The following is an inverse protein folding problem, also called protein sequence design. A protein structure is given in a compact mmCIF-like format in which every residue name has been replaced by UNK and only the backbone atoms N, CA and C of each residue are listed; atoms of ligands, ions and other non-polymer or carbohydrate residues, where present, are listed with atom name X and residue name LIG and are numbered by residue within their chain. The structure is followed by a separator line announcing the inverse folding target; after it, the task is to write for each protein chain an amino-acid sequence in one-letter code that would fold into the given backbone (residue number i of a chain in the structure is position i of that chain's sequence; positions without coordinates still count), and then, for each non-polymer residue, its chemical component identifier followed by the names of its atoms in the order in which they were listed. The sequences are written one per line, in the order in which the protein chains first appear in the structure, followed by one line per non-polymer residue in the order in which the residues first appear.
data_IF_585257284186
#
_entry.id   IF_585257284186
#
_cell.length_a   1.000
_cell.length_b   1.000
_cell.length_c   1.000
_cell.angle_alpha   90.00
_cell.angle_beta   90.00
_cell.angle_gamma   90.00
#
_symmetry.space_group_name_H-M   'P 1'
#
loop_
_entity.id
_entity.type
_entity.pdbx_description
1 polymer ?
#
# COMPACT_ATOMS: atom_id res chain seq x y z
N UNK A 1 14.43 29.31 -1.66
CA UNK A 1 13.20 28.16 -0.99
C UNK A 1 12.71 28.27 -1.93
N UNK A 2 11.63 29.01 -2.45
CA UNK A 2 10.71 28.74 -3.36
C UNK A 2 10.85 27.31 -4.73
N UNK A 3 12.15 27.60 -4.91
CA UNK A 3 12.19 27.08 -6.70
C UNK A 3 11.93 25.54 -6.08
N UNK A 4 12.98 24.81 -4.82
CA UNK A 4 12.74 23.39 -4.48
C UNK A 4 11.81 22.62 -4.43
N UNK A 5 10.80 23.75 -4.10
CA UNK A 5 9.48 23.27 -3.66
C UNK A 5 8.39 22.66 -4.65
N UNK A 6 8.42 23.73 -5.91
CA UNK A 6 8.37 23.48 -7.35
C UNK A 6 8.59 22.29 -8.01
N UNK A 7 9.98 21.89 -7.99
CA UNK A 7 10.92 20.73 -7.70
C UNK A 7 10.21 19.44 -7.32
N UNK A 8 9.65 19.21 -6.10
CA UNK A 8 9.21 18.08 -5.74
C UNK A 8 7.99 17.71 -6.13
N UNK A 9 7.17 18.97 -6.64
CA UNK A 9 5.46 18.89 -6.77
C UNK A 9 5.06 18.00 -7.73
N UNK A 10 5.89 17.86 -8.97
CA UNK A 10 6.19 16.96 -10.38
C UNK A 10 6.77 15.00 -9.42
N UNK A 11 7.62 15.24 -8.79
CA UNK A 11 8.08 13.77 -8.55
C UNK A 11 6.92 13.33 -7.38
N UNK A 12 6.56 14.10 -6.38
CA UNK A 12 5.53 13.70 -6.19
C UNK A 12 4.18 13.08 -6.31
N UNK A 13 3.63 13.94 -7.56
CA UNK A 13 2.27 14.09 -8.07
C UNK A 13 3.09 12.44 -8.90
N UNK A 14 4.26 11.98 -9.69
CA UNK A 14 4.13 11.16 -10.02
C UNK A 14 4.11 9.37 -9.97
N UNK A 15 4.60 10.24 -8.14
CA UNK A 15 4.68 8.44 -7.05
C UNK A 15 3.59 8.13 -6.56
N UNK A 16 2.66 9.34 -6.34
CA UNK A 16 1.23 9.03 -6.15
C UNK A 16 0.42 8.21 -7.47
N UNK A 17 0.61 8.66 -8.96
CA UNK A 17 0.14 8.14 -9.96
C UNK A 17 0.58 6.86 -10.07
N UNK A 18 1.80 6.86 -9.75
CA UNK A 18 2.20 5.54 -9.79
C UNK A 18 1.84 4.21 -8.95
N UNK A 19 1.50 4.65 -7.64
CA UNK A 19 1.17 4.04 -6.78
C UNK A 19 -0.77 3.35 -7.01
N UNK A 20 -1.46 4.78 -7.31
CA UNK A 20 -2.61 4.28 -7.86
C UNK A 20 -2.63 3.82 -8.75
N UNK A 21 -2.08 3.73 -9.71
CA UNK A 21 -2.26 3.12 -11.32
C UNK A 21 -1.86 1.39 -10.71
N UNK A 22 -0.53 1.50 -10.46
CA UNK A 22 0.08 0.05 -10.22
C UNK A 22 -0.12 -0.48 -9.28
N UNK A 23 -0.55 -0.16 -7.79
CA UNK A 23 -1.19 -0.64 -6.78
C UNK A 23 -2.48 -1.72 -7.20
N UNK A 24 -3.43 -1.10 -7.15
CA UNK A 24 -4.58 -1.57 -7.79
C UNK A 24 -4.58 -3.11 -8.83
N UNK A 25 -3.16 -3.03 -9.77
CA UNK A 25 -2.83 -3.50 -10.80
C UNK A 25 -2.49 -5.25 -9.87
N UNK A 26 -1.14 -4.66 -9.69
CA UNK A 26 -0.58 -6.13 -8.83
C UNK A 26 -1.37 -6.46 -7.76
N UNK A 27 -2.17 -6.22 -6.82
CA UNK A 27 -3.20 -6.61 -5.75
C UNK A 27 -4.21 -7.68 -6.86
N UNK A 28 -4.59 -7.40 -8.00
CA UNK A 28 -5.98 -7.91 -8.99
C UNK A 28 -4.85 -9.19 -9.20
N UNK A 29 -3.94 -8.74 -10.16
CA UNK A 29 -3.18 -9.78 -10.12
C UNK A 29 -2.81 -11.34 -9.74
N UNK A 30 -2.12 -10.62 -8.31
CA UNK A 30 -2.02 -11.58 -7.16
C UNK A 30 -3.45 -12.10 -6.43
N UNK A 31 -4.13 -11.20 -6.42
CA UNK A 31 -5.91 -11.77 -6.37
C UNK A 31 -6.28 -13.31 -6.99
N UNK A 32 -5.62 -13.33 -8.50
CA UNK A 32 -6.41 -13.81 -9.50
C UNK A 32 -5.60 -15.29 -9.61
N UNK A 33 -4.27 -15.50 -9.28
CA UNK A 33 -3.30 -16.28 -8.84
C UNK A 33 -3.41 -16.80 -7.34
N UNK A 34 -3.70 -15.95 -5.98
CA UNK A 34 -4.05 -16.89 -5.08
C UNK A 34 -4.98 -17.07 -4.27
N UNK A 35 -6.07 -16.62 -4.60
CA UNK A 35 -7.27 -16.77 -4.10
C UNK A 35 -7.89 -18.20 -4.81
N UNK A 36 -7.56 -17.99 -6.12
CA UNK A 36 -8.42 -20.03 -6.50
C UNK A 36 -7.17 -21.02 -5.95
N UNK A 37 -6.14 -20.77 -5.36
CA UNK A 37 -5.17 -21.82 -4.94
C UNK A 37 -5.83 -21.91 -3.32
N UNK A 38 -5.56 -20.73 -2.92
CA UNK A 38 -5.90 -20.46 -0.95
C UNK A 38 -7.14 -21.04 -1.09
N UNK A 39 -8.38 -20.97 -1.91
CA UNK A 39 -9.87 -21.19 -1.63
C UNK A 39 -10.40 -21.70 -2.96
N UNK A 40 -10.21 -22.99 -3.19
CA UNK A 40 -10.54 -23.50 -4.67
C UNK A 40 -12.07 -23.69 -4.29
N UNK A 41 -12.54 -24.34 -3.53
CA UNK A 41 -13.78 -25.14 -2.87
C UNK A 41 -14.74 -23.64 -2.95
N UNK A 42 -14.27 -22.46 -2.07
CA UNK A 42 -14.83 -21.33 -2.08
C UNK A 42 -14.92 -20.73 -3.31
N UNK A 43 -14.53 -20.77 -4.44
CA UNK A 43 -14.46 -19.77 -5.74
C UNK A 43 -15.34 -20.93 -6.60
N UNK A 44 -15.62 -22.40 -6.28
CA UNK A 44 -15.91 -23.12 -7.20
C UNK A 44 -17.41 -22.92 -7.01
N UNK A 45 -17.95 -22.94 -5.57
CA UNK A 45 -18.96 -22.90 -5.17
C UNK A 45 -19.59 -21.11 -5.36
N UNK A 46 -19.38 -19.96 -6.05
CA UNK A 46 -19.25 -18.83 -6.39
C UNK A 46 -19.42 -18.09 -4.84
N UNK A 47 -18.88 -18.64 -3.63
CA UNK A 47 -18.63 -18.17 -2.21
C UNK A 47 -17.51 -16.30 -2.44
N UNK A 48 -16.39 -17.10 -3.10
CA UNK A 48 -15.06 -15.75 -3.09
C UNK A 48 -14.92 -15.82 -4.76
N UNK A 49 -15.20 -14.43 -5.29
CA UNK A 49 -14.47 -13.88 -6.70
C UNK A 49 -13.48 -14.41 -6.79
N UNK A 50 -13.02 -15.25 -8.26
CA UNK A 50 -11.79 -15.52 -8.90
C UNK A 50 -10.70 -14.56 -9.21
N UNK A 51 -11.81 -13.67 -9.69
CA UNK A 51 -11.20 -12.12 -10.04
C UNK A 51 -11.76 -10.79 -9.64
N UNK A 52 -11.03 -10.15 -9.01
CA UNK A 52 -11.54 -8.57 -8.82
C UNK A 52 -11.32 -7.52 -9.57
N UNK A 53 -12.50 -6.69 -9.63
CA UNK A 53 -12.54 -5.51 -10.37
C UNK A 53 -11.40 -4.60 -10.04
N UNK A 54 -10.82 -3.36 -11.00
CA UNK A 54 -9.91 -2.67 -10.83
C UNK A 54 -10.28 -1.83 -9.87
N UNK A 55 -11.63 -1.48 -9.61
CA UNK A 55 -12.03 -0.44 -7.94
C UNK A 55 -12.13 -1.42 -7.21
N UNK A 56 -12.06 -2.90 -6.97
CA UNK A 56 -11.85 -3.45 -5.66
C UNK A 56 -10.17 -3.42 -5.32
N UNK A 57 -9.73 -3.64 -6.22
CA UNK A 57 -8.18 -3.69 -6.24
C UNK A 57 -7.47 -2.21 -5.63
N UNK A 58 -8.63 -1.13 -5.94
CA UNK A 58 -8.12 0.19 -5.78
C UNK A 58 -8.41 0.22 -3.87
N UNK A 59 -10.03 -0.78 -3.37
CA UNK A 59 -9.90 -0.10 -2.10
C UNK A 59 -9.23 -1.05 -1.28
N UNK A 60 -8.48 -2.29 -1.69
CA UNK A 60 -8.00 -3.13 -1.00
C UNK A 60 -6.48 -2.32 -1.01
N UNK A 61 -5.93 -1.70 -2.54
CA UNK A 61 -4.03 -0.64 -1.90
C UNK A 61 -4.59 0.15 -0.71
N UNK A 62 -5.31 0.92 -1.15
CA UNK A 62 -5.61 2.24 0.00
C UNK A 62 -5.55 1.60 1.53
N UNK A 63 -6.35 0.55 1.41
CA UNK A 63 -6.45 -0.12 3.29
C UNK A 63 -5.09 -0.60 3.43
N UNK A 64 -4.02 -1.52 2.53
CA UNK A 64 -2.79 -1.55 2.61
C UNK A 64 -2.09 -0.44 2.99
N UNK A 65 -2.10 0.32 2.47
CA UNK A 65 -1.11 1.74 2.39
C UNK A 65 -1.67 2.46 3.76
N UNK A 66 -2.75 2.61 4.03
CA UNK A 66 -3.25 3.42 5.42
C UNK A 66 -2.81 2.28 6.44
N UNK A 67 -2.61 0.61 6.50
CA UNK A 67 -1.79 -0.30 7.23
C UNK A 67 -0.39 -0.23 7.56
N UNK A 68 0.05 0.21 6.23
CA UNK A 68 1.64 0.90 6.18
C UNK A 68 1.91 1.93 7.33
N UNK A 69 0.96 2.97 6.93
CA UNK A 69 1.19 4.23 7.49
C UNK A 69 1.11 4.30 8.96
N UNK A 70 -0.10 3.12 9.33
CA UNK A 70 -0.45 3.38 10.99
C UNK A 70 0.52 2.70 11.43
N UNK A 71 1.21 1.26 10.50
CA UNK A 71 2.49 0.22 11.66
C UNK A 71 4.29 1.19 11.08
N UNK A 72 3.91 2.35 9.96
CA UNK A 72 5.37 2.57 9.82
C UNK A 72 5.77 3.90 11.50
N UNK A 73 4.87 4.12 12.38
CA UNK A 73 5.01 5.32 12.96
C UNK A 73 5.78 4.38 14.35
N UNK A 74 6.17 3.06 14.53
CA UNK A 74 7.18 2.96 15.68
C UNK A 74 7.97 2.99 15.71
N UNK A 75 8.90 3.22 14.43
CA UNK A 75 10.21 2.97 14.24
C UNK A 75 11.06 5.09 14.78
N UNK A 76 10.34 5.68 14.30
CA UNK A 76 10.51 7.12 14.63
C UNK A 76 10.78 7.17 16.03
N UNK A 77 9.58 6.80 17.19
CA UNK A 77 9.83 7.40 18.54
C UNK A 77 11.57 6.83 19.14
N UNK A 78 11.56 5.22 19.01
CA UNK A 78 12.65 4.48 19.38
C UNK A 78 13.98 5.31 19.56
N UNK A 79 14.19 5.97 17.88
CA UNK A 79 15.12 6.86 17.73
C UNK A 79 15.40 7.84 18.45
N UNK A 80 14.24 8.23 18.24
CA UNK A 80 14.61 9.65 19.03
C UNK A 80 14.63 9.42 21.22
N UNK A 81 13.87 8.77 21.41
CA UNK A 81 14.03 8.00 23.19
C UNK A 81 15.37 8.06 23.25
N UNK A 82 16.09 7.20 22.20
CA UNK A 82 17.69 6.84 22.05
C UNK A 82 18.84 7.70 22.22
N UNK A 83 18.43 8.80 21.35
CA UNK A 83 19.26 9.63 21.24
C UNK A 83 19.44 11.16 22.17
N UNK A 84 18.43 11.16 22.86
CA UNK A 84 18.01 11.92 24.72
C UNK A 84 18.82 11.18 25.54
N UNK A 85 18.59 9.90 25.63
CA UNK A 85 19.54 9.23 26.56
C UNK A 85 21.06 9.02 26.55
N UNK A 86 21.37 9.45 25.16
CA UNK A 86 22.59 9.48 25.49
C UNK A 86 23.80 10.61 25.55
N UNK A 87 22.85 11.73 25.60
CA UNK A 87 23.49 13.17 26.31
C UNK A 87 23.07 12.96 27.98
N UNK A 88 22.18 12.30 28.38
CA UNK A 88 22.30 12.55 29.87
C UNK A 88 23.37 11.03 30.34
#
# INVERSE_FOLDING_TARGET
MKKYLLGLYPIILLLVLGIVLLGPFIISWLWAWTIPDLFPGAVKNGLVAETISWMTGFKISIFIAFLMSLSGTRLSLKKIYHEHKKED
#
